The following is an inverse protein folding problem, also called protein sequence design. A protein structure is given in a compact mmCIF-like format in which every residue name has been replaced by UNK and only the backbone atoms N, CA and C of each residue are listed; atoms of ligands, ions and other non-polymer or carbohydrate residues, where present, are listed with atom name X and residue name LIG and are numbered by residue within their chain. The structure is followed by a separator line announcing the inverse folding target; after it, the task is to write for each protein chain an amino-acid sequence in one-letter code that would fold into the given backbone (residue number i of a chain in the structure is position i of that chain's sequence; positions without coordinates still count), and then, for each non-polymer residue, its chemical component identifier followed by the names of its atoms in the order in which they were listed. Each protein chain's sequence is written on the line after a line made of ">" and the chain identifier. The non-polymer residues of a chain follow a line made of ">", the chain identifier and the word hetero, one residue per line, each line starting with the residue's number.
data_IF_678702439847
#
_entry.id   IF_678702439847
#
_cell.length_a   1.000
_cell.length_b   1.000
_cell.length_c   1.000
_cell.angle_alpha   90.00
_cell.angle_beta   90.00
_cell.angle_gamma   90.00
#
_symmetry.space_group_name_H-M   'P 1'
#
loop_
_entity.id
_entity.type
_entity.pdbx_description
1 polymer ?
#
# COMPACT_ATOMS: atom_id res chain seq x y z
N UNK A 1 -6.76 31.77 43.31
CA UNK A 1 -5.68 31.98 42.64
C UNK A 1 -5.88 30.30 42.32
N UNK A 2 -6.03 30.02 40.72
CA UNK A 2 -6.33 28.69 40.07
C UNK A 2 -5.43 27.89 40.07
N UNK A 3 -5.99 27.10 40.97
CA UNK A 3 -5.15 25.57 41.02
C UNK A 3 -5.11 24.93 39.45
N UNK A 4 -3.78 25.30 38.81
CA UNK A 4 -3.40 24.67 37.26
C UNK A 4 -3.20 22.84 38.24
N UNK A 5 -4.35 22.24 37.68
CA UNK A 5 -4.13 21.06 37.73
C UNK A 5 -3.29 20.15 37.03
N UNK A 6 -2.43 19.54 37.50
CA UNK A 6 -1.59 18.87 36.78
C UNK A 6 -1.69 17.91 35.80
N UNK A 7 -1.28 17.84 34.59
CA UNK A 7 -1.97 17.12 33.53
C UNK A 7 -1.22 15.75 34.11
N UNK A 8 -2.18 14.85 34.64
CA UNK A 8 -1.08 13.75 34.99
C UNK A 8 -0.53 13.01 33.78
N UNK A 9 0.56 12.62 34.92
CA UNK A 9 1.80 12.19 34.01
C UNK A 9 1.56 11.22 32.35
N UNK A 10 1.82 11.29 31.71
CA UNK A 10 1.85 10.36 30.26
C UNK A 10 1.76 9.05 30.34
N UNK A 11 1.30 8.35 30.90
CA UNK A 11 1.30 6.80 31.08
C UNK A 11 0.67 6.70 29.89
N UNK A 12 1.31 5.60 29.38
CA UNK A 12 0.81 4.88 27.81
C UNK A 12 0.49 3.60 28.70
N UNK A 13 -0.66 2.86 27.77
CA UNK A 13 -0.44 0.99 27.92
C UNK A 13 0.71 0.44 26.76
N UNK A 14 0.50 1.14 25.89
CA UNK A 14 1.89 0.85 24.92
C UNK A 14 2.45 1.93 24.24
N UNK A 15 3.88 1.34 24.01
CA UNK A 15 4.45 2.46 22.97
C UNK A 15 4.99 1.63 21.32
N UNK A 16 4.51 2.01 20.39
CA UNK A 16 4.87 1.50 19.49
C UNK A 16 5.98 2.59 18.75
N UNK A 17 7.39 1.67 18.64
CA UNK A 17 8.37 2.65 17.82
C UNK A 17 8.45 2.14 16.17
N UNK A 18 8.20 3.33 15.56
CA UNK A 18 8.06 3.45 14.25
C UNK A 18 6.65 3.93 14.19
N UNK A 19 6.06 4.78 12.97
CA UNK A 19 4.90 5.09 12.49
C UNK A 19 4.50 4.54 10.73
N UNK A 20 5.17 3.25 10.33
CA UNK A 20 5.02 2.81 9.76
C UNK A 20 3.69 1.86 9.48
N UNK A 21 2.87 1.19 8.06
CA UNK A 21 1.39 1.00 8.35
C UNK A 21 1.14 -0.35 9.31
N UNK A 22 2.32 -1.26 9.80
CA UNK A 22 2.31 -2.13 10.56
C UNK A 22 2.09 -1.31 11.75
N UNK A 23 2.92 -0.83 12.08
CA UNK A 23 3.04 0.29 13.46
C UNK A 23 1.41 0.89 13.67
N UNK A 24 1.07 1.63 12.72
CA UNK A 24 -0.42 2.10 13.26
C UNK A 24 -1.50 1.19 12.71
N UNK A 25 -1.44 -0.29 11.96
CA UNK A 25 -2.70 -0.63 12.21
C UNK A 25 -2.17 -1.24 13.62
N UNK A 26 -1.16 -1.86 14.42
CA UNK A 26 -1.18 -2.12 15.73
C UNK A 26 -1.80 -0.76 16.26
N UNK A 27 -1.21 0.35 16.60
CA UNK A 27 -1.76 1.25 17.13
C UNK A 27 -3.30 1.28 17.34
N UNK A 28 -4.01 1.07 15.91
CA UNK A 28 -5.42 1.49 15.98
C UNK A 28 -6.27 -0.01 16.61
N UNK A 29 -5.58 -0.84 15.92
CA UNK A 29 -6.30 -2.01 17.07
C UNK A 29 -6.28 -2.15 18.61
N UNK A 30 -4.77 -1.84 19.50
CA UNK A 30 -5.02 -1.57 20.40
C UNK A 30 -5.75 -0.13 21.17
N UNK A 31 -5.77 0.67 20.67
CA UNK A 31 -6.30 1.73 20.33
C UNK A 31 -7.96 1.43 20.71
N UNK A 32 -8.61 0.79 19.79
CA UNK A 32 -9.82 0.23 19.54
C UNK A 32 -10.43 -0.83 20.98
N UNK A 33 -8.72 -1.56 21.75
CA UNK A 33 -9.52 -2.26 22.32
C UNK A 33 -9.55 -1.64 23.79
N UNK A 34 -9.43 -0.27 23.79
CA UNK A 34 -9.18 0.71 24.71
C UNK A 34 -8.02 0.89 25.40
N UNK A 35 -6.60 0.72 25.23
CA UNK A 35 -5.49 0.77 25.44
C UNK A 35 -5.21 2.29 25.02
N UNK A 36 -4.05 3.00 26.08
CA UNK A 36 -3.82 4.38 25.49
C UNK A 36 -2.39 4.12 24.73
N UNK A 37 -2.23 4.38 23.40
CA UNK A 37 -1.10 4.00 22.83
C UNK A 37 -0.33 5.34 22.28
N UNK A 38 0.91 5.35 22.52
CA UNK A 38 1.68 6.20 21.53
C UNK A 38 2.53 5.64 21.04
N UNK A 39 2.18 6.17 19.64
CA UNK A 39 3.51 5.79 18.17
C UNK A 39 4.57 6.97 18.79
N UNK A 40 5.64 6.75 17.93
CA UNK A 40 6.58 7.45 18.20
C UNK A 40 7.82 7.13 16.24
N UNK A 41 7.60 8.06 15.53
CA UNK A 41 7.77 8.29 14.42
C UNK A 41 9.30 9.13 14.12
N UNK A 42 10.22 8.71 13.78
CA UNK A 42 11.51 9.55 13.88
C UNK A 42 11.74 10.61 12.62
N UNK A 43 10.21 9.97 12.11
CA UNK A 43 10.64 11.17 10.24
C UNK A 43 9.46 12.15 10.66
N UNK A 44 9.27 12.82 10.09
CA UNK A 44 8.35 14.47 10.20
C UNK A 44 6.78 13.90 9.47
N UNK A 45 6.93 12.67 8.83
CA UNK A 45 6.08 12.36 8.41
C UNK A 45 5.85 10.67 8.89
N UNK A 46 4.54 10.15 9.20
CA UNK A 46 4.06 8.99 8.89
C UNK A 46 3.85 7.95 7.63
N UNK A 47 3.85 6.48 7.95
CA UNK A 47 3.46 5.71 6.51
C UNK A 47 4.50 4.86 6.27
N UNK A 48 5.68 5.37 6.76
CA UNK A 48 6.69 4.20 6.19
C UNK A 48 7.34 3.74 5.12
N UNK A 49 7.10 2.82 4.68
CA UNK A 49 7.79 2.17 3.13
C UNK A 49 5.71 2.47 2.00
N UNK A 50 4.51 2.85 2.89
CA UNK A 50 3.18 3.55 2.35
C UNK A 50 3.54 5.06 1.96
N UNK A 51 4.62 5.87 2.44
CA UNK A 51 4.66 6.51 2.26
C UNK A 51 4.62 7.46 0.92
N UNK A 52 3.93 8.64 0.35
CA UNK A 52 3.76 9.40 -0.84
C UNK A 52 4.93 10.32 -0.25
N UNK A 53 5.68 10.73 -1.49
CA UNK A 53 6.86 11.91 -1.48
C UNK A 53 6.75 12.79 -2.45
N UNK A 54 7.03 14.37 -2.57
CA UNK A 54 7.20 14.80 -3.66
C UNK A 54 8.68 14.66 -3.93
N UNK A 55 9.13 13.95 -5.21
CA UNK A 55 10.62 13.72 -5.80
C UNK A 55 10.59 14.60 -7.01
N UNK A 56 10.09 15.64 -6.98
CA UNK A 56 10.16 16.52 -8.50
C UNK A 56 8.96 17.63 -8.29
N UNK A 57 9.12 18.90 -7.99
CA UNK A 57 7.88 19.36 -7.95
C UNK A 57 6.91 19.66 -8.56
N UNK A 58 5.58 19.36 -7.83
CA UNK A 58 4.32 18.92 -8.67
C UNK A 58 4.39 17.44 -8.72
N UNK A 59 5.32 16.52 -8.39
CA UNK A 59 5.74 15.20 -9.12
C UNK A 59 5.57 14.41 -7.54
N UNK A 60 4.58 13.61 -6.93
CA UNK A 60 4.24 12.44 -6.30
C UNK A 60 3.86 11.51 -6.34
N UNK A 61 4.84 10.31 -5.83
CA UNK A 61 4.57 9.23 -5.96
C UNK A 61 4.84 8.20 -4.30
N UNK A 62 4.39 6.91 -4.15
CA UNK A 62 4.86 6.19 -3.22
C UNK A 62 5.49 6.20 -3.74
N UNK A 63 6.94 6.14 -2.34
CA UNK A 63 8.25 5.48 -2.50
C UNK A 63 8.49 4.13 -2.69
N UNK A 64 7.61 2.98 -2.06
CA UNK A 64 8.06 1.44 -1.99
C UNK A 64 6.62 0.95 -2.25
N UNK A 65 5.50 1.55 -2.13
CA UNK A 65 4.27 0.65 -1.72
C UNK A 65 3.17 1.02 -3.22
N UNK A 66 4.28 0.93 -4.37
CA UNK A 66 3.21 1.87 -5.75
C UNK A 66 1.96 0.34 -6.00
N UNK A 67 2.18 -0.72 -5.08
CA UNK A 67 0.58 -1.43 -5.64
C UNK A 67 0.27 -1.90 -4.18
N UNK A 68 -1.51 -1.56 -4.34
CA UNK A 68 -1.46 -2.42 -3.05
C UNK A 68 -1.69 -3.59 -3.42
N UNK A 69 -1.19 -4.81 -2.74
CA UNK A 69 -1.29 -6.15 -2.93
C UNK A 69 -1.66 -7.19 -2.02
N UNK A 70 -1.48 -6.01 -0.51
CA UNK A 70 -0.75 -6.95 0.36
C UNK A 70 -1.40 -6.73 1.87
N UNK A 71 -2.13 -5.47 1.58
CA UNK A 71 -3.11 -4.74 2.28
C UNK A 71 -4.44 -6.34 2.65
N UNK A 72 -4.36 -6.30 3.79
CA UNK A 72 -5.13 -7.44 3.87
C UNK A 72 -6.64 -6.73 4.24
N UNK A 73 -7.65 -7.14 3.32
CA UNK A 73 -9.43 -7.12 3.62
C UNK A 73 -9.93 -7.13 4.88
N UNK A 74 -9.40 -7.80 5.57
CA UNK A 74 -9.99 -7.59 7.03
C UNK A 74 -9.24 -6.34 8.02
N UNK A 75 -7.87 -5.46 7.87
CA UNK A 75 -7.48 -4.68 8.38
C UNK A 75 -8.45 -3.74 7.75
N UNK A 76 -8.92 -3.25 6.06
CA UNK A 76 -9.67 -2.16 5.61
C UNK A 76 -11.11 -2.52 6.06
N UNK A 77 -11.55 -3.72 6.35
CA UNK A 77 -12.79 -3.72 7.48
C UNK A 77 -12.74 -3.79 8.40
N UNK A 78 -12.17 -3.93 9.47
CA UNK A 78 -12.00 -3.63 11.01
C UNK A 78 -11.84 -1.91 11.56
N UNK A 79 -10.84 -1.46 10.54
CA UNK A 79 -10.51 -0.04 10.74
C UNK A 79 -11.41 0.91 10.13
N UNK A 80 -12.16 0.35 9.12
CA UNK A 80 -13.34 0.99 8.28
C UNK A 80 -12.27 2.08 7.46
N UNK A 81 -11.48 1.82 6.69
CA UNK A 81 -10.42 2.59 5.92
C UNK A 81 -10.80 2.98 4.98
N UNK A 82 -12.05 2.82 3.80
CA UNK A 82 -12.55 3.68 3.35
C UNK A 82 -12.99 4.88 3.98
N UNK A 83 -13.73 4.55 4.89
CA UNK A 83 -14.43 5.91 5.51
C UNK A 83 -13.56 6.79 6.11
N UNK A 84 -12.35 6.86 5.88
CA UNK A 84 -10.90 7.45 6.01
C UNK A 84 -10.10 8.03 4.81
N UNK A 85 -11.06 7.51 3.58
CA UNK A 85 -10.32 8.12 2.70
C UNK A 85 -9.51 7.07 1.82
N UNK A 86 -9.38 5.65 2.30
CA UNK A 86 -8.88 4.68 1.11
C UNK A 86 -9.15 4.73 0.20
N UNK A 87 -9.04 4.80 -1.01
CA UNK A 87 -9.61 4.27 -2.31
C UNK A 87 -8.43 3.38 -3.27
N UNK A 88 -8.78 2.46 -3.15
CA UNK A 88 -8.24 1.63 -4.09
C UNK A 88 -8.46 1.53 -5.80
N UNK A 89 -7.51 2.07 -6.37
CA UNK A 89 -7.88 2.22 -8.12
C UNK A 89 -7.12 0.98 -8.37
N UNK A 90 -8.49 0.30 -9.67
CA UNK A 90 -7.74 -0.41 -10.45
C UNK A 90 -6.75 0.35 -11.23
N UNK A 91 -5.41 -0.54 -12.14
CA UNK A 91 -5.13 -0.28 -13.08
C UNK A 91 -4.64 -0.32 -14.82
N UNK A 92 -5.10 0.07 -15.38
CA UNK A 92 -5.46 -0.28 -16.57
C UNK A 92 -4.23 -1.70 -17.47
N UNK A 93 -3.94 -1.69 -16.92
CA UNK A 93 -2.70 -2.44 -16.97
C UNK A 93 -1.73 -2.82 -15.97
N UNK A 94 -1.25 -3.87 -15.98
CA UNK A 94 -0.47 -4.78 -14.22
C UNK A 94 1.36 -4.11 -14.57
N UNK A 95 1.31 -4.07 -15.78
CA UNK A 95 3.45 -4.34 -16.19
C UNK A 95 2.92 -3.30 -17.58
N UNK A 96 3.91 -2.47 -18.08
CA UNK A 96 4.23 -1.84 -19.20
C UNK A 96 5.94 -2.22 -19.57
N UNK A 97 6.44 -3.03 -20.66
CA UNK A 97 7.55 -3.44 -20.69
C UNK A 97 7.98 -2.97 -22.03
N UNK A 98 8.59 -1.44 -22.08
CA UNK A 98 8.90 -0.64 -23.31
C UNK A 98 10.21 -2.23 -24.41
N UNK A 99 9.81 -2.44 -24.98
CA UNK A 99 10.96 -3.09 -26.00
C UNK A 99 11.80 -2.50 -26.72
N UNK A 100 10.98 -1.35 -27.44
CA UNK A 100 11.80 -0.18 -28.34
C UNK A 100 10.97 0.95 -28.59
N UNK A 101 11.65 1.88 -29.14
CA UNK A 101 10.66 3.35 -29.01
C UNK A 101 9.30 3.08 -29.93
N UNK A 102 9.35 2.15 -30.25
CA UNK A 102 7.36 1.57 -30.48
C UNK A 102 6.94 0.13 -30.76
N UNK A 103 7.79 -0.47 -29.91
CA UNK A 103 7.22 -2.22 -29.42
C UNK A 103 7.03 -1.99 -27.92
N UNK A 104 6.03 -2.23 -27.21
CA UNK A 104 6.29 -2.89 -25.56
C UNK A 104 4.93 -3.85 -25.47
N UNK A 105 5.54 -4.62 -24.27
CA UNK A 105 4.10 -5.32 -24.15
C UNK A 105 3.44 -4.99 -22.65
N UNK A 106 2.03 -5.06 -23.29
CA UNK A 106 1.79 -4.56 -21.64
C UNK A 106 1.06 -6.01 -21.28
N UNK A 107 1.29 -5.88 -20.10
CA UNK A 107 0.39 -7.18 -19.41
C UNK A 107 -0.83 -7.26 -18.72
N UNK A 108 -1.38 -7.54 -17.92
CA UNK A 108 -2.82 -7.73 -17.36
C UNK A 108 -3.91 -7.47 -17.83
N UNK A 109 -5.58 -7.55 -17.17
CA UNK A 109 -6.54 -6.94 -17.63
C UNK A 109 -7.15 -7.89 -19.23
N UNK A 110 -6.32 -9.29 -19.38
CA UNK A 110 -6.99 -9.76 -20.25
C UNK A 110 -6.21 -9.70 -21.42
N UNK A 111 -5.12 -8.72 -21.36
CA UNK A 111 -4.10 -8.33 -22.62
C UNK A 111 -3.07 -8.97 -22.75
N UNK A 112 -2.59 -10.14 -21.75
CA UNK A 112 -1.19 -10.58 -21.84
C UNK A 112 -0.91 -11.24 -22.95
N UNK A 113 -2.06 -12.47 -23.10
CA UNK A 113 -2.05 -13.08 -24.18
C UNK A 113 -2.22 -12.50 -25.37
N UNK A 114 -2.62 -11.44 -25.92
CA UNK A 114 -2.62 -10.85 -27.47
C UNK A 114 -1.05 -10.14 -27.65
N UNK A 115 -0.88 -9.52 -26.20
CA UNK A 115 0.15 -9.19 -26.62
C UNK A 115 1.28 -9.79 -26.43
N UNK A 116 1.49 -10.86 -25.67
CA UNK A 116 2.72 -12.01 -26.17
C UNK A 116 2.50 -12.52 -27.89
N UNK A 117 1.35 -12.40 -28.04
CA UNK A 117 0.59 -12.87 -29.61
C UNK A 117 1.91 -12.17 -30.90
N UNK A 118 1.73 -10.53 -30.48
CA UNK A 118 3.00 -10.03 -31.23
C UNK A 118 4.28 -10.30 -31.78
N UNK A 119 4.76 -11.31 -30.71
CA UNK A 119 6.16 -11.58 -30.50
C UNK A 119 6.61 -12.86 -31.00
N UNK A 120 5.40 -13.72 -30.26
CA UNK A 120 5.52 -15.49 -30.58
C UNK A 120 3.84 -16.24 -30.00
N UNK A 121 3.37 -16.14 -31.43
CA UNK A 121 2.20 -16.85 -31.57
C UNK A 121 2.00 -18.53 -30.68
N UNK A 122 3.02 -19.11 -30.57
CA UNK A 122 3.37 -20.44 -29.77
C UNK A 122 3.29 -20.16 -28.26
N UNK A 123 3.95 -19.17 -27.96
CA UNK A 123 3.95 -18.62 -26.63
C UNK A 123 2.66 -18.45 -26.02
N UNK A 124 1.77 -17.52 -27.04
CA UNK A 124 0.55 -17.19 -26.70
C UNK A 124 -0.43 -18.03 -26.77
N UNK A 125 -0.37 -19.25 -27.46
CA UNK A 125 -1.35 -20.23 -27.27
C UNK A 125 -1.20 -21.55 -26.07
N UNK A 126 0.60 -21.04 -25.25
CA UNK A 126 0.71 -22.01 -23.96
C UNK A 126 0.47 -21.22 -22.86
N UNK A 127 0.00 -19.87 -23.14
CA UNK A 127 -0.23 -18.61 -21.95
C UNK A 127 -1.11 -19.43 -20.88
N UNK A 128 -1.97 -19.83 -21.30
CA UNK A 128 -2.84 -19.87 -20.42
C UNK A 128 -2.83 -21.49 -19.66
N UNK A 129 -2.24 -22.45 -20.47
CA UNK A 129 -1.49 -23.75 -19.53
C UNK A 129 -0.53 -23.07 -18.72
N UNK A 130 0.49 -22.02 -18.94
CA UNK A 130 1.66 -21.76 -17.87
C UNK A 130 0.59 -21.03 -16.99
N UNK A 131 -0.63 -20.06 -16.71
CA UNK A 131 -1.05 -19.62 -15.59
C UNK A 131 -1.52 -20.61 -14.72
N UNK A 132 -2.17 -21.61 -15.58
CA UNK A 132 -2.98 -22.84 -14.90
C UNK A 132 -1.58 -23.84 -13.88
N UNK A 133 -0.61 -23.98 -14.40
CA UNK A 133 0.84 -24.08 -13.54
C UNK A 133 1.12 -23.31 -12.23
N UNK A 134 0.51 -22.02 -12.07
CA UNK A 134 1.09 -20.96 -11.36
C UNK A 134 -0.11 -20.94 -10.00
N UNK A 135 -1.35 -21.48 -10.30
CA UNK A 135 -2.49 -21.61 -9.23
C UNK A 135 -2.29 -22.96 -8.39
#
# INVERSE_FOLDING_TARGET
>A
MPTTAKTPPDIYDAVIAGGGHNGLVCAAYLARAGLRVKVLERRDITGGAAVTEEFHPGFRNSVCAYTVSLLNPKVIADLELDRHGLRVVERPAMNFLPLSDSEYLLTGNGRTKEGIAKFSARDAERYDDYCAHLE
#
